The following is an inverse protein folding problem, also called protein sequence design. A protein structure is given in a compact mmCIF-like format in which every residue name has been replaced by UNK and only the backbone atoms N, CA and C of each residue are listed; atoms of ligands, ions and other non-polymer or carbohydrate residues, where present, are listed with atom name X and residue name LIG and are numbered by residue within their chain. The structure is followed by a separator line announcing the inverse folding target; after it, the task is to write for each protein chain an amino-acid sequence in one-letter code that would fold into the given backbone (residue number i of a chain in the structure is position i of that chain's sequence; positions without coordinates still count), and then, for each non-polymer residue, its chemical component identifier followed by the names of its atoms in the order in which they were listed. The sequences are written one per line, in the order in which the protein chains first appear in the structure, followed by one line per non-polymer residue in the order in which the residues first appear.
data_IF_882339216921
#
_entry.id   IF_882339216921
#
_cell.length_a   1.000
_cell.length_b   1.000
_cell.length_c   1.000
_cell.angle_alpha   90.00
_cell.angle_beta   90.00
_cell.angle_gamma   90.00
#
_symmetry.space_group_name_H-M   'P 1'
#
loop_
_entity.id
_entity.type
_entity.pdbx_description
1 polymer ?
#
# COMPACT_ATOMS: atom_id res chain seq x y z
N UNK A 1 0.21 2.65 -0.82
CA UNK A 1 -0.61 2.73 1.07
C UNK A 1 0.75 2.90 1.07
N UNK A 2 0.74 3.52 2.56
CA UNK A 2 1.99 4.40 3.25
C UNK A 2 1.89 4.04 4.31
N UNK A 3 2.78 3.22 5.27
CA UNK A 3 2.39 3.34 7.03
C UNK A 3 3.62 3.75 7.43
N UNK A 4 3.68 4.24 8.79
CA UNK A 4 5.09 4.56 9.20
C UNK A 4 4.34 4.41 10.64
N UNK A 5 5.31 3.92 11.51
CA UNK A 5 5.72 3.05 12.71
C UNK A 5 6.68 3.37 13.54
N UNK A 6 6.68 3.34 14.59
CA UNK A 6 7.96 3.87 15.75
C UNK A 6 9.17 2.52 15.53
N UNK A 7 10.30 2.31 15.24
CA UNK A 7 11.09 1.40 15.32
C UNK A 7 11.16 0.48 15.98
N UNK A 8 10.68 0.32 17.84
CA UNK A 8 10.23 -0.52 18.22
C UNK A 8 9.23 -1.69 18.35
N UNK A 9 8.92 -1.20 17.40
CA UNK A 9 7.16 -1.68 16.64
C UNK A 9 7.52 -2.67 15.76
N UNK A 10 8.97 -2.69 14.99
CA UNK A 10 9.39 -3.20 13.57
C UNK A 10 9.38 -5.22 13.84
N UNK A 11 8.88 -5.38 14.87
CA UNK A 11 9.06 -6.95 15.00
C UNK A 11 7.67 -7.66 14.84
N UNK A 12 6.88 -6.64 15.61
CA UNK A 12 5.58 -7.09 15.88
C UNK A 12 4.72 -6.44 14.38
N UNK A 13 4.94 -5.12 13.96
CA UNK A 13 4.49 -5.30 12.69
C UNK A 13 5.36 -6.24 11.49
N UNK A 14 6.04 -6.70 11.20
CA UNK A 14 6.47 -8.04 10.97
C UNK A 14 5.73 -9.14 10.97
N UNK A 15 5.24 -9.75 11.96
CA UNK A 15 4.82 -10.39 12.54
C UNK A 15 3.13 -10.49 12.21
N UNK A 16 2.50 -9.13 12.42
CA UNK A 16 1.52 -8.55 11.70
C UNK A 16 1.15 -8.58 10.72
N UNK A 17 2.20 -7.87 9.45
CA UNK A 17 2.12 -8.37 8.19
C UNK A 17 2.08 -9.44 7.55
N UNK A 18 2.57 -10.53 8.11
CA UNK A 18 2.61 -11.76 7.78
C UNK A 18 0.89 -12.46 8.53
N UNK A 19 0.26 -12.07 9.55
CA UNK A 19 -1.34 -12.09 9.42
C UNK A 19 -1.78 -12.07 8.56
N UNK A 20 -1.83 -10.26 8.17
CA UNK A 20 -2.60 -9.55 7.27
C UNK A 20 -2.40 -10.74 5.99
N UNK A 21 -1.31 -10.71 5.43
CA UNK A 21 -1.36 -11.51 4.02
C UNK A 21 -1.93 -12.91 4.18
N UNK A 22 -1.87 -13.64 5.02
CA UNK A 22 -2.52 -14.90 5.16
C UNK A 22 -3.63 -14.31 5.05
N UNK A 23 -4.56 -13.63 5.47
CA UNK A 23 -6.20 -13.10 5.49
C UNK A 23 -6.77 -12.46 4.23
N UNK A 24 -5.98 -11.86 3.34
CA UNK A 24 -6.60 -11.15 2.69
C UNK A 24 -5.03 -11.31 1.75
N UNK A 25 -5.11 -12.27 1.41
CA UNK A 25 -3.37 -12.54 -0.11
C UNK A 25 -3.92 -11.96 -1.34
N UNK A 26 -2.82 -11.59 -1.94
CA UNK A 26 -3.22 -10.49 -3.46
C UNK A 26 -4.13 -12.01 -4.02
N UNK A 27 -4.91 -10.93 -4.65
CA UNK A 27 -5.44 -11.37 -5.47
C UNK A 27 -5.34 -10.73 -7.20
N UNK A 28 -4.72 -11.30 -8.22
CA UNK A 28 -4.10 -11.10 -9.52
C UNK A 28 -5.61 -10.64 -10.53
N UNK A 29 -6.72 -11.05 -10.29
CA UNK A 29 -7.79 -10.70 -10.89
C UNK A 29 -8.19 -9.25 -10.31
N UNK A 30 -7.67 -8.57 -8.93
CA UNK A 30 -8.09 -7.35 -8.68
C UNK A 30 -7.19 -6.36 -9.20
N UNK A 31 -5.82 -6.55 -8.53
CA UNK A 31 -4.74 -5.79 -8.65
C UNK A 31 -3.58 -6.47 -8.73
N UNK A 32 -2.32 -6.40 -9.43
CA UNK A 32 -1.09 -6.43 -9.66
C UNK A 32 -0.09 -5.85 -8.52
N UNK A 33 0.62 -6.07 -7.75
CA UNK A 33 1.79 -5.49 -7.08
C UNK A 33 2.71 -4.81 -7.67
N UNK A 34 3.00 -3.42 -8.15
CA UNK A 34 4.23 -2.58 -8.71
C UNK A 34 5.39 -2.71 -7.44
N UNK A 35 5.26 -2.36 -6.42
CA UNK A 35 6.51 -2.64 -5.36
C UNK A 35 5.54 -2.86 -3.99
N UNK A 36 5.95 -4.24 -3.88
CA UNK A 36 5.47 -4.88 -2.09
C UNK A 36 5.32 -4.34 -0.80
N UNK A 37 6.59 -3.99 -0.75
CA UNK A 37 6.76 -3.02 0.49
C UNK A 37 8.36 -2.15 -0.10
N UNK A 38 8.55 -0.82 -0.18
CA UNK A 38 9.95 -0.47 0.48
C UNK A 38 9.90 0.10 1.52
N UNK A 39 10.75 -0.44 2.49
CA UNK A 39 10.92 0.08 3.90
C UNK A 39 12.24 0.66 4.24
N UNK A 40 12.00 1.97 4.59
CA UNK A 40 13.40 3.15 4.72
C UNK A 40 13.05 3.51 6.19
N UNK A 41 13.44 4.67 6.74
CA UNK A 41 13.29 5.61 7.89
C UNK A 41 13.37 6.64 7.42
N UNK A 42 12.59 7.18 8.48
CA UNK A 42 11.87 8.72 8.26
C UNK A 42 11.96 9.73 9.48
N UNK A 43 12.04 10.84 10.11
CA UNK A 43 12.03 11.29 11.30
C UNK A 43 11.15 10.49 12.37
N UNK A 44 9.58 10.49 11.61
CA UNK A 44 8.59 9.92 12.40
C UNK A 44 9.05 8.36 12.55
N UNK A 45 9.86 7.63 12.46
CA UNK A 45 10.45 6.52 12.47
C UNK A 45 10.83 5.20 11.05
N UNK A 46 9.71 4.08 11.13
CA UNK A 46 10.19 3.31 9.81
C UNK A 46 9.03 3.84 9.02
N UNK A 47 9.45 4.09 7.73
CA UNK A 47 7.99 4.40 6.30
C UNK A 47 8.06 3.01 5.61
N UNK A 48 6.55 2.08 5.34
CA UNK A 48 6.57 1.02 4.35
C UNK A 48 5.61 1.60 3.24
N UNK A 49 6.19 1.79 2.22
CA UNK A 49 5.25 2.11 0.74
C UNK A 49 5.18 1.10 -0.40
N UNK A 50 3.88 0.96 -0.37
CA UNK A 50 3.24 -0.29 -1.53
C UNK A 50 2.75 0.10 -2.57
N UNK A 51 2.94 -0.04 -4.13
CA UNK A 51 2.36 0.64 -4.43
C UNK A 51 1.67 -0.83 -5.43
N UNK A 52 0.58 -0.80 -5.88
CA UNK A 52 -0.13 -1.20 -7.02
C UNK A 52 -1.38 -1.22 -7.82
N UNK A 53 -1.00 -1.52 -9.01
CA UNK A 53 -1.56 -1.19 -10.30
C UNK A 53 -3.13 -2.03 -9.84
N UNK A 54 -4.06 -1.37 -10.21
CA UNK A 54 -5.77 -1.75 -9.73
C UNK A 54 -6.47 -2.21 -11.84
N UNK A 55 -6.82 -3.48 -11.47
CA UNK A 55 -7.88 -3.68 -12.46
C UNK A 55 -8.68 -2.89 -12.97
N UNK A 56 -8.70 -2.49 -14.54
CA UNK A 56 -10.26 -1.91 -14.67
C UNK A 56 -11.34 -2.34 -14.07
N UNK A 57 -12.04 -1.90 -13.56
CA UNK A 57 -13.12 -1.54 -12.87
C UNK A 57 -13.26 -2.50 -11.32
N UNK A 58 -11.98 -2.40 -11.02
CA UNK A 58 -11.77 -3.16 -9.54
C UNK A 58 -11.01 -2.19 -8.39
N UNK A 59 -11.21 -1.13 -8.78
CA UNK A 59 -10.96 0.30 -7.42
C UNK A 59 -11.99 -0.35 -6.21
N UNK A 60 -12.96 -1.07 -5.91
CA UNK A 60 -13.29 -1.09 -5.08
C UNK A 60 -13.16 -2.50 -4.27
N UNK A 61 -13.21 -3.39 -5.19
CA UNK A 61 -12.42 -4.47 -4.68
C UNK A 61 -10.71 -4.07 -3.78
N UNK A 62 -10.32 -3.45 -4.75
CA UNK A 62 -8.93 -3.47 -4.37
C UNK A 62 -8.88 -2.52 -3.25
N UNK A 63 -9.66 -1.73 -2.57
CA UNK A 63 -9.73 -0.66 -1.39
C UNK A 63 -10.19 -1.08 0.11
N UNK A 64 -11.52 -2.49 -0.63
CA UNK A 64 -11.65 -3.58 0.31
C UNK A 64 -10.81 -4.33 1.01
N UNK A 65 -10.02 -4.71 -0.08
CA UNK A 65 -9.00 -6.12 0.29
C UNK A 65 -7.03 -5.28 1.03
N UNK A 66 -6.93 -3.61 0.33
CA UNK A 66 -5.75 -3.25 1.16
C UNK A 66 -6.72 -2.67 2.54
N UNK A 67 -7.63 -2.07 2.38
CA UNK A 67 -8.34 -1.54 4.01
C UNK A 67 -8.33 -2.42 4.89
N UNK A 68 -9.03 -4.12 4.19
CA UNK A 68 -8.84 -5.19 5.18
C UNK A 68 -7.29 -5.33 5.91
N UNK A 69 -5.91 -5.22 5.15
CA UNK A 69 -5.05 -5.94 5.72
C UNK A 69 -4.48 -4.66 6.44
N UNK A 70 -5.05 -3.46 5.89
CA UNK A 70 -4.41 -2.10 7.01
C UNK A 70 -5.70 -2.45 8.46
N UNK A 71 -6.50 -2.83 8.24
CA UNK A 71 -7.48 -3.06 9.81
C UNK A 71 -6.83 -3.89 10.42
N UNK A 72 -5.94 -5.16 10.00
CA UNK A 72 -5.61 -5.63 11.28
C UNK A 72 -4.26 -5.31 11.78
N UNK A 73 -3.55 -3.94 11.46
CA UNK A 73 -2.83 -3.45 12.40
C UNK A 73 -2.91 -2.61 13.35
N UNK A 74 -4.59 -2.45 13.72
CA UNK A 74 -5.27 -1.47 14.57
C UNK A 74 -5.01 -1.82 15.60
N UNK A 75 -4.38 -2.85 16.00
CA UNK A 75 -3.71 -3.40 16.87
C UNK A 75 -2.17 -3.19 17.90
N UNK A 76 -1.54 -2.39 17.16
CA UNK A 76 -0.56 -1.93 17.26
C UNK A 76 -0.56 -0.28 17.54
N UNK A 77 -0.21 0.40 18.68
CA UNK A 77 -0.36 1.50 19.10
C UNK A 77 0.70 2.49 18.30
N UNK A 78 0.36 2.96 18.05
CA UNK A 78 1.50 3.96 16.92
C UNK A 78 1.71 3.79 15.85
N UNK A 79 1.43 2.80 15.51
CA UNK A 79 0.88 2.32 13.76
C UNK A 79 0.14 2.96 13.00
N UNK A 80 0.26 4.28 11.88
CA UNK A 80 -0.42 4.55 11.21
C UNK A 80 -0.17 4.88 9.70
N UNK A 81 -1.22 4.69 8.99
CA UNK A 81 -1.42 4.44 7.27
C UNK A 81 -2.42 5.73 6.77
N UNK A 82 -1.88 5.76 5.51
CA UNK A 82 -3.18 5.76 4.66
C UNK A 82 -3.04 5.36 3.37
N UNK A 83 -3.78 4.97 2.43
CA UNK A 83 -4.50 4.31 1.24
C UNK A 83 -4.58 5.59 0.33
N UNK A 84 -4.10 5.75 -0.82
CA UNK A 84 -4.00 7.09 -1.71
C UNK A 84 -4.56 6.30 -3.17
N UNK A 85 -5.01 7.00 -3.76
CA UNK A 85 -5.18 6.63 -5.06
C UNK A 85 -4.65 7.63 -6.00
N UNK A 86 -3.49 6.96 -6.77
CA UNK A 86 -3.07 8.18 -7.87
C UNK A 86 -2.93 7.67 -8.87
N UNK A 87 -2.26 8.49 -10.12
CA UNK A 87 -2.06 8.26 -11.60
C UNK A 87 -0.53 7.76 -11.49
N UNK A 88 -0.80 6.95 -12.70
CA UNK A 88 0.82 7.07 -12.96
C UNK A 88 1.45 8.47 -13.86
N UNK A 89 2.70 8.29 -14.33
CA UNK A 89 2.78 9.35 -15.11
C UNK A 89 2.47 9.46 -16.23
N UNK A 90 2.36 8.57 -16.94
CA UNK A 90 1.45 8.27 -18.19
C UNK A 90 -0.35 9.12 -18.15
N UNK A 91 -0.51 8.44 -17.59
CA UNK A 91 -2.24 8.75 -16.99
C UNK A 91 -2.18 10.35 -16.90
N UNK A 92 -0.72 10.84 -15.51
CA UNK A 92 -1.45 12.17 -15.31
C UNK A 92 -1.17 13.16 -16.49
N UNK A 93 -0.25 12.62 -17.55
CA UNK A 93 -0.02 13.79 -18.65
C UNK A 93 -0.50 13.53 -19.77
N UNK A 94 -1.31 12.56 -19.99
CA UNK A 94 -2.80 12.32 -20.58
C UNK A 94 -3.81 13.59 -20.69
N UNK A 95 -3.81 13.49 -18.75
CA UNK A 95 -4.74 14.85 -18.71
C UNK A 95 -4.59 16.58 -18.88
N UNK A 96 -3.62 16.31 -19.26
CA UNK A 96 -3.43 17.75 -19.58
C UNK A 96 -2.73 17.57 -21.01
N UNK A 97 -3.17 16.55 -21.74
CA UNK A 97 -2.59 16.18 -23.63
C UNK A 97 -1.10 16.34 -23.54
N UNK A 98 -0.78 15.57 -22.75
CA UNK A 98 0.60 15.08 -23.27
C UNK A 98 1.10 13.71 -23.04
N UNK A 99 1.99 13.11 -24.02
CA UNK A 99 2.52 11.69 -23.80
C UNK A 99 3.66 11.77 -22.98
N UNK A 100 3.79 10.16 -21.67
CA UNK A 100 4.70 10.07 -21.69
C UNK A 100 5.79 9.36 -22.10
N UNK A 101 7.49 9.79 -22.19
CA UNK A 101 8.69 8.99 -22.40
C UNK A 101 9.06 7.75 -22.54
N UNK A 102 8.98 6.75 -22.99
CA UNK A 102 8.94 5.27 -22.75
C UNK A 102 8.19 4.66 -23.22
#
# INVERSE_FOLDING_TARGET
MVSTYPPHLAQEVGKVYIEAMGKFPDDRAIAKPVVMAAVYTVPEGIRATGISSVKPGKLREALDLYSGRMLVFAKLEGFKYTIDIAYDAGEAMNLIGMTAPG
#
